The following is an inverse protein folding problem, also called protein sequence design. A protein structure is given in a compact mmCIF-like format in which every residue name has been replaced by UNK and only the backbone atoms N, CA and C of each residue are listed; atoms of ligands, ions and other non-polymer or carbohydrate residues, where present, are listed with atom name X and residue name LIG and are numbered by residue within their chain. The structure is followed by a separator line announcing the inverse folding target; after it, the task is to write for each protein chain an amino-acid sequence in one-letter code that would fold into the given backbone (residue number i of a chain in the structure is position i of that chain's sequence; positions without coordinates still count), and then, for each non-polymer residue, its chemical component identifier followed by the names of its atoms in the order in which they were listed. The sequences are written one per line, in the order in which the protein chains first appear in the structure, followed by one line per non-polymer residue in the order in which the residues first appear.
data_IF_466421099883
#
_entry.id   IF_466421099883
#
_cell.length_a   1.000
_cell.length_b   1.000
_cell.length_c   1.000
_cell.angle_alpha   90.00
_cell.angle_beta   90.00
_cell.angle_gamma   90.00
#
_symmetry.space_group_name_H-M   'P 1'
#
loop_
_entity.id
_entity.type
_entity.pdbx_description
1 polymer ?
#
# COMPACT_ATOMS: atom_id res chain seq x y z
N UNK A 1 18.13 -5.93 9.76
CA UNK A 1 16.68 -6.71 8.94
C UNK A 1 15.98 -6.14 7.92
N UNK A 2 14.85 -4.94 8.86
CA UNK A 2 14.22 -4.09 8.31
C UNK A 2 14.39 -3.36 6.96
N UNK A 3 15.73 -2.80 7.52
CA UNK A 3 16.05 -1.69 6.14
C UNK A 3 16.73 -2.81 4.78
N UNK A 4 16.95 -4.12 5.54
CA UNK A 4 17.47 -4.69 4.26
C UNK A 4 16.12 -4.87 3.29
N UNK A 5 15.11 -5.68 4.10
CA UNK A 5 13.93 -5.69 3.31
C UNK A 5 13.08 -4.92 2.46
N UNK A 6 13.48 -3.34 3.50
CA UNK A 6 12.79 -2.24 2.73
C UNK A 6 13.27 -2.15 1.41
N UNK A 7 15.19 -2.09 1.37
CA UNK A 7 15.63 -1.72 -0.02
C UNK A 7 15.76 -2.91 -0.91
N UNK A 8 15.28 -4.07 -0.09
CA UNK A 8 14.54 -5.07 -1.57
C UNK A 8 13.28 -4.59 -2.19
N UNK A 9 12.24 -4.57 -1.29
CA UNK A 9 11.29 -4.77 -1.76
C UNK A 9 10.71 -3.41 -2.94
N UNK A 10 11.80 -1.67 -1.87
CA UNK A 10 11.48 -0.67 -3.02
C UNK A 10 11.87 -1.38 -4.13
N UNK A 11 12.90 -1.99 -4.40
CA UNK A 11 13.53 -2.31 -5.94
C UNK A 11 12.36 -3.36 -6.87
N UNK A 12 12.15 -4.18 -5.77
CA UNK A 12 10.99 -5.22 -6.61
C UNK A 12 10.00 -5.01 -6.64
N UNK A 13 8.89 -3.95 -5.93
CA UNK A 13 7.85 -2.81 -6.19
C UNK A 13 7.08 -2.53 -7.62
N UNK A 14 8.41 -2.06 -7.70
CA UNK A 14 8.30 -1.43 -9.75
C UNK A 14 8.12 -2.37 -10.54
N UNK A 15 9.10 -4.05 -10.22
CA UNK A 15 9.08 -5.28 -10.88
C UNK A 15 7.75 -5.67 -10.99
N UNK A 16 6.76 -6.01 -9.86
CA UNK A 16 5.85 -6.69 -9.70
C UNK A 16 4.94 -5.96 -9.85
N UNK A 17 4.71 -5.04 -9.70
CA UNK A 17 3.51 -3.73 -10.53
C UNK A 17 4.10 -2.85 -11.34
N UNK A 18 4.22 -3.67 -12.53
CA UNK A 18 4.86 -2.78 -13.95
C UNK A 18 4.03 -1.78 -14.59
N UNK A 19 2.44 -2.10 -14.61
CA UNK A 19 1.66 -1.42 -15.17
C UNK A 19 1.32 -0.26 -14.09
N UNK A 20 1.42 -0.26 -13.00
CA UNK A 20 1.51 1.07 -12.42
C UNK A 20 2.89 1.85 -12.19
N UNK A 21 2.58 2.92 -11.59
CA UNK A 21 4.07 4.44 -11.58
C UNK A 21 3.29 4.44 -9.39
N UNK A 22 4.95 4.52 -8.83
CA UNK A 22 5.12 4.96 -7.40
C UNK A 22 4.38 6.56 -7.59
N UNK A 23 3.11 6.96 -6.79
CA UNK A 23 2.76 8.21 -6.54
C UNK A 23 3.32 8.49 -5.13
N UNK A 24 2.87 7.71 -3.95
CA UNK A 24 4.04 7.96 -2.92
C UNK A 24 4.66 6.84 -1.93
N UNK A 25 5.97 7.55 -1.21
CA UNK A 25 6.15 6.19 -0.53
C UNK A 25 6.10 6.57 1.31
N UNK A 26 5.28 5.51 2.28
CA UNK A 26 4.93 5.85 3.82
C UNK A 26 4.12 6.63 3.51
N UNK A 27 2.92 6.89 2.98
CA UNK A 27 1.77 7.35 2.81
C UNK A 27 0.65 7.05 4.09
N UNK A 28 0.25 8.11 4.78
CA UNK A 28 -0.44 8.28 6.13
C UNK A 28 -1.76 8.31 5.56
N UNK A 29 -2.88 7.41 5.81
CA UNK A 29 -4.12 7.09 5.36
C UNK A 29 -5.05 7.81 6.32
N UNK A 30 -6.66 7.79 5.88
CA UNK A 30 -7.67 8.25 7.12
C UNK A 30 -7.20 6.80 8.42
N UNK A 31 -7.22 7.53 9.40
CA UNK A 31 -7.37 6.98 10.84
C UNK A 31 -5.75 6.22 10.78
N UNK A 32 -5.18 7.02 10.51
CA UNK A 32 -3.54 7.27 10.87
C UNK A 32 -2.76 5.85 10.28
N UNK A 33 -3.32 4.95 9.39
CA UNK A 33 -2.98 3.80 8.66
C UNK A 33 -1.61 3.88 7.82
N UNK A 34 -0.71 3.07 8.16
CA UNK A 34 0.60 3.59 6.90
C UNK A 34 0.63 2.77 5.60
N UNK A 35 0.57 3.05 4.54
CA UNK A 35 0.56 2.43 3.43
C UNK A 35 2.34 3.00 2.63
N UNK A 36 2.98 1.16 3.04
CA UNK A 36 4.05 1.69 2.19
C UNK A 36 4.92 2.14 0.95
N UNK A 37 3.67 1.65 0.31
CA UNK A 37 3.26 2.11 -1.06
C UNK A 37 2.00 2.55 -1.52
N UNK A 38 2.09 3.86 -2.45
CA UNK A 38 0.63 4.07 -3.19
C UNK A 38 1.55 4.08 -4.43
N UNK A 39 0.61 3.53 -5.62
CA UNK A 39 1.05 2.92 -6.97
C UNK A 39 -0.36 3.53 -7.54
N UNK A 40 -0.22 4.22 -8.82
CA UNK A 40 -1.61 3.86 -9.59
C UNK A 40 -0.73 4.10 -11.24
N UNK A 41 -2.21 3.64 -11.86
CA UNK A 41 -1.73 3.24 -13.10
C UNK A 41 -2.13 4.34 -13.99
N UNK A 42 -2.28 4.17 -15.55
CA UNK A 42 -2.43 4.65 -16.42
C UNK A 42 -4.49 5.11 -16.53
N UNK A 43 -4.74 4.05 -15.72
CA UNK A 43 -6.48 4.20 -15.87
C UNK A 43 -6.77 4.83 -14.79
N UNK A 44 -6.34 5.42 -14.11
CA UNK A 44 -6.22 6.16 -12.32
C UNK A 44 -6.48 5.17 -11.71
N UNK A 45 -6.19 3.81 -11.71
CA UNK A 45 -6.21 2.51 -10.12
C UNK A 45 -5.52 3.03 -9.35
N UNK A 46 -5.64 3.06 -7.98
CA UNK A 46 -5.02 3.14 -7.17
C UNK A 46 -4.58 1.80 -6.72
N UNK A 47 -4.01 1.30 -6.08
CA UNK A 47 -3.08 0.15 -5.40
C UNK A 47 -2.06 0.82 -4.51
N UNK A 48 -2.90 0.28 -2.79
CA UNK A 48 -2.12 0.56 -1.67
C UNK A 48 -1.24 -0.76 -1.02
N UNK A 49 0.06 -0.88 -0.70
CA UNK A 49 0.51 -2.00 -0.39
C UNK A 49 1.30 -1.81 0.70
N UNK A 50 1.10 -2.55 1.67
CA UNK A 50 1.51 -2.83 3.39
C UNK A 50 2.57 -4.25 3.14
N UNK A 51 3.84 -3.77 3.72
CA UNK A 51 4.91 -4.40 3.54
C UNK A 51 5.16 -5.46 5.21
N UNK A 52 5.35 -6.61 5.06
CA UNK A 52 5.42 -6.91 6.58
C UNK A 52 6.33 -8.28 6.23
N UNK A 53 7.58 -8.21 7.28
CA UNK A 53 8.27 -9.70 7.54
C UNK A 53 7.54 -10.68 8.31
N UNK A 54 6.35 -10.33 8.35
CA UNK A 54 6.01 -11.17 9.82
C UNK A 54 4.57 -11.82 8.70
N UNK A 55 4.57 -13.18 8.99
CA UNK A 55 3.59 -14.38 8.73
C UNK A 55 2.61 -13.46 8.78
N UNK A 56 1.14 -13.52 7.35
CA UNK A 56 0.22 -12.89 7.49
C UNK A 56 -0.69 -13.81 8.50
N UNK A 57 -1.24 -13.59 9.24
CA UNK A 57 -2.43 -14.72 10.70
C UNK A 57 -3.67 -13.79 10.60
N UNK A 58 -4.11 -13.93 11.61
CA UNK A 58 -5.44 -13.83 12.08
C UNK A 58 -5.47 -12.02 12.55
N UNK A 59 -4.55 -11.91 13.24
CA UNK A 59 -4.34 -10.54 13.71
C UNK A 59 -3.96 -9.41 12.81
N UNK A 60 -3.89 -9.98 11.56
CA UNK A 60 -3.02 -9.31 10.24
C UNK A 60 -4.48 -8.95 9.41
N UNK A 61 -5.46 -9.77 9.81
CA UNK A 61 -6.96 -9.57 8.98
C UNK A 61 -7.90 -8.19 9.40
N UNK A 62 -7.51 -7.83 10.56
CA UNK A 62 -8.13 -5.96 11.39
C UNK A 62 -7.68 -5.44 10.50
N UNK A 63 -6.19 -5.68 10.63
CA UNK A 63 -5.25 -4.51 9.73
C UNK A 63 -5.59 -4.33 8.25
N UNK A 64 -5.89 -5.31 7.75
CA UNK A 64 -6.31 -5.20 6.15
C UNK A 64 -7.70 -4.77 6.10
N UNK A 65 -8.86 -4.97 6.91
CA UNK A 65 -9.82 -4.59 7.12
C UNK A 65 -9.95 -3.00 7.55
N UNK A 66 -9.48 -2.48 8.28
CA UNK A 66 -8.75 -0.91 8.79
C UNK A 66 -8.37 -0.09 7.48
N UNK A 67 -7.29 -1.02 6.80
CA UNK A 67 -6.62 -0.48 5.48
C UNK A 67 -7.41 0.04 4.37
N UNK A 68 -9.02 -1.06 3.93
CA UNK A 68 -9.33 -0.69 3.47
C UNK A 68 -10.71 -0.05 3.62
N UNK A 69 -10.87 0.17 4.87
CA UNK A 69 -11.72 1.28 5.13
C UNK A 69 -11.17 2.23 5.55
N UNK A 70 -10.08 2.56 5.43
CA UNK A 70 -9.44 4.12 4.96
C UNK A 70 -9.40 4.39 3.97
N UNK A 71 -9.08 3.31 2.73
CA UNK A 71 -8.71 4.20 1.34
C UNK A 71 -10.66 4.08 0.98
N UNK A 72 -11.51 3.57 1.39
CA UNK A 72 -12.73 3.72 1.04
C UNK A 72 -13.39 5.06 1.20
N UNK A 73 -12.79 6.02 2.71
CA UNK A 73 -12.98 7.08 3.06
C UNK A 73 -11.78 8.40 2.33
N UNK A 74 -10.96 8.36 1.49
CA UNK A 74 -10.40 9.23 0.94
C UNK A 74 -10.88 10.20 0.60
N UNK A 75 -10.51 11.12 0.73
CA UNK A 75 -11.14 12.28 -0.13
C UNK A 75 -10.06 13.16 -0.70
N UNK A 76 -10.16 13.63 -1.88
CA UNK A 76 -11.52 13.65 -2.95
C UNK A 76 -11.77 11.84 -2.74
N UNK A 77 -12.68 10.87 -3.60
CA UNK A 77 -13.01 10.03 -3.66
C UNK A 77 -11.83 9.46 -4.65
N UNK A 78 -11.52 8.13 -4.06
CA UNK A 78 -10.76 7.53 -5.56
C UNK A 78 -11.59 6.87 -6.55
N UNK A 79 -10.92 6.79 -7.92
CA UNK A 79 -11.71 6.65 -9.15
C UNK A 79 -11.90 5.12 -8.88
N UNK A 80 -11.19 4.29 -8.82
CA UNK A 80 -11.23 2.75 -8.37
C UNK A 80 -9.63 2.49 -7.38
N UNK A 81 -9.74 1.83 -6.64
CA UNK A 81 -8.33 0.71 -5.93
C UNK A 81 -8.69 -0.51 -5.31
#
# INVERSE_FOLDING_TARGET
MERALEAFVSREIPNIFRKYSIVAVNEILPGRIRADFHLRDQDGTDVFVEVSARKIGRTKLGQILNMYAAISNIEPPLRKF
#
